data_IF_966818248667
#
_entry.id   IF_966818248667
#
_cell.length_a   1.000
_cell.length_b   1.000
_cell.length_c   1.000
_cell.angle_alpha   90.00
_cell.angle_beta   90.00
_cell.angle_gamma   90.00
#
_symmetry.space_group_name_H-M   'P 1'
#
loop_
_entity.id
_entity.type
_entity.pdbx_description
1 polymer ?
#
# COMPACT_ATOMS: atom_id res chain seq x y z
N UNK A 1 -20.23 4.48 9.12
CA UNK A 1 -19.94 5.73 7.88
C UNK A 1 -19.61 5.30 6.66
N UNK A 2 -19.90 5.83 5.41
CA UNK A 2 -19.38 5.47 4.49
C UNK A 2 -19.20 6.35 3.14
N UNK A 3 -18.53 6.63 2.22
CA UNK A 3 -18.15 7.63 1.50
C UNK A 3 -19.07 7.29 0.15
N UNK A 4 -20.27 8.28 -0.52
CA UNK A 4 -20.82 7.91 -1.38
C UNK A 4 -20.17 8.46 -3.04
N UNK A 5 -19.11 9.56 -2.23
CA UNK A 5 -18.59 10.54 -3.51
C UNK A 5 -17.11 10.68 -3.25
N UNK A 6 -16.54 10.56 -4.42
CA UNK A 6 -14.69 10.72 -4.23
C UNK A 6 -14.19 11.73 -3.47
N UNK A 7 -15.28 13.08 -3.05
CA UNK A 7 -14.88 13.85 -2.31
C UNK A 7 -15.12 13.59 -0.88
N UNK A 8 -15.93 13.06 -0.58
CA UNK A 8 -15.96 12.17 0.75
C UNK A 8 -15.27 11.63 1.36
N UNK A 9 -13.91 11.22 0.65
CA UNK A 9 -12.47 10.72 0.85
C UNK A 9 -11.64 11.47 1.99
N UNK A 10 -12.13 12.93 1.35
CA UNK A 10 -11.59 14.00 2.45
C UNK A 10 -11.92 13.40 4.30
N UNK A 11 -12.87 13.20 4.12
CA UNK A 11 -13.13 12.59 5.70
C UNK A 11 -12.52 11.38 6.22
N UNK A 12 -11.86 10.74 5.61
CA UNK A 12 -11.01 9.23 5.67
C UNK A 12 -10.02 9.25 5.33
N UNK A 13 -9.00 10.04 6.10
CA UNK A 13 -7.55 10.89 6.52
C UNK A 13 -7.36 11.19 7.37
N UNK A 14 -8.45 10.99 8.68
CA UNK A 14 -8.18 11.64 9.54
C UNK A 14 -7.77 10.61 11.08
N UNK A 15 -7.51 9.60 11.13
CA UNK A 15 -7.76 8.58 11.92
C UNK A 15 -6.33 7.71 11.17
N UNK A 16 -5.35 8.71 11.97
CA UNK A 16 -3.99 8.23 11.29
C UNK A 16 -3.30 7.75 12.73
N UNK A 17 -3.24 6.01 12.57
CA UNK A 17 -2.86 4.71 13.43
C UNK A 17 -1.45 4.93 13.94
N UNK A 18 -0.42 5.84 12.78
CA UNK A 18 1.23 6.05 13.12
C UNK A 18 1.26 7.17 12.68
N UNK A 19 0.77 8.21 13.12
CA UNK A 19 1.23 9.61 12.81
C UNK A 19 2.63 10.24 13.83
N UNK A 20 3.28 11.21 12.91
CA UNK A 20 4.51 11.61 13.07
C UNK A 20 4.38 12.79 13.16
N UNK A 21 4.61 13.61 14.43
CA UNK A 21 6.19 14.33 14.38
C UNK A 21 7.26 13.40 15.29
N UNK A 22 6.83 12.10 15.89
CA UNK A 22 7.17 11.43 17.22
C UNK A 22 7.70 10.26 16.80
N UNK A 23 8.78 10.35 16.01
CA UNK A 23 9.23 9.34 15.99
C UNK A 23 9.77 7.57 16.90
N UNK A 24 9.47 6.64 16.67
CA UNK A 24 9.75 5.61 17.31
C UNK A 24 11.38 5.82 17.97
N UNK A 25 11.72 5.32 18.77
CA UNK A 25 12.75 5.77 19.81
C UNK A 25 14.43 4.90 18.81
N UNK A 26 13.24 3.83 18.18
CA UNK A 26 14.65 2.79 17.18
C UNK A 26 14.44 3.53 15.87
N UNK A 27 13.69 4.42 15.38
CA UNK A 27 13.66 5.11 14.07
C UNK A 27 14.83 5.53 14.02
N UNK A 28 15.86 5.75 12.78
CA UNK A 28 17.18 6.31 12.44
C UNK A 28 17.05 7.75 12.43
N UNK A 29 16.14 8.22 11.79
CA UNK A 29 15.79 9.83 12.15
C UNK A 29 15.33 10.05 13.16
N UNK A 30 15.01 9.50 14.37
CA UNK A 30 14.71 9.54 15.60
C UNK A 30 15.50 11.23 16.45
N UNK A 31 16.79 10.93 16.35
CA UNK A 31 17.31 11.96 16.65
C UNK A 31 18.17 13.60 15.68
N UNK A 32 17.71 13.26 14.17
CA UNK A 32 17.79 14.00 13.81
C UNK A 32 16.54 15.00 13.00
N UNK A 33 16.53 16.21 14.07
CA UNK A 33 15.82 17.25 13.86
C UNK A 33 15.62 18.15 12.41
N UNK A 34 16.48 17.81 11.85
CA UNK A 34 16.08 18.09 10.50
C UNK A 34 15.25 17.50 9.47
N UNK A 35 15.51 16.19 9.36
CA UNK A 35 14.95 15.27 9.13
C UNK A 35 13.30 14.75 9.55
N UNK A 36 13.06 15.47 10.68
CA UNK A 36 11.63 15.90 11.73
C UNK A 36 11.07 16.37 11.55
N UNK A 37 11.69 17.89 11.10
CA UNK A 37 11.13 18.97 10.09
C UNK A 37 10.61 18.79 8.64
N UNK A 38 11.60 17.90 8.13
CA UNK A 38 10.89 17.38 6.56
C UNK A 38 10.00 16.98 6.83
N UNK A 39 10.10 16.21 7.63
CA UNK A 39 8.63 14.89 8.17
C UNK A 39 7.16 15.87 8.10
N UNK A 40 7.35 16.73 9.30
CA UNK A 40 6.21 17.54 9.34
C UNK A 40 6.21 18.23 8.35
N UNK A 41 6.86 19.08 7.57
CA UNK A 41 6.49 20.34 6.33
C UNK A 41 5.95 19.14 5.41
N UNK A 42 5.58 18.02 5.47
CA UNK A 42 5.79 17.12 4.11
C UNK A 42 4.11 16.65 4.80
N UNK A 43 3.99 16.40 6.01
CA UNK A 43 3.14 15.80 6.46
C UNK A 43 1.57 17.24 6.44
N UNK A 44 1.97 18.22 6.88
CA UNK A 44 0.86 19.60 6.65
C UNK A 44 0.23 19.43 5.08
N UNK A 45 1.44 19.41 3.59
CA UNK A 45 0.70 19.15 2.25
C UNK A 45 -0.27 18.20 2.67
N UNK A 46 0.46 16.64 2.90
CA UNK A 46 -1.02 16.19 3.21
C UNK A 46 -2.54 16.45 3.63
N UNK A 47 -2.11 17.24 5.11
CA UNK A 47 -3.55 18.13 5.55
C UNK A 47 -4.01 18.53 5.13
N UNK A 48 -3.23 19.49 4.17
CA UNK A 48 -3.70 21.21 3.31
C UNK A 48 -4.44 20.29 1.93
N UNK A 49 -4.18 19.04 1.73
CA UNK A 49 -4.97 17.99 0.10
C UNK A 49 -6.53 18.31 0.38
N UNK A 50 -6.81 18.60 -0.57
CA UNK A 50 -8.46 18.37 -0.64
C UNK A 50 -8.85 17.64 -2.26
N UNK A 51 -9.63 16.62 -1.94
CA UNK A 51 -9.81 15.94 -3.62
C UNK A 51 -10.03 16.79 -4.39
N UNK A 52 -11.06 17.84 -4.61
CA UNK A 52 -11.05 18.26 -5.81
C UNK A 52 -10.28 19.31 -6.17
N UNK A 53 -8.85 19.85 -5.19
CA UNK A 53 -8.27 20.62 -5.67
C UNK A 53 -7.20 20.04 -6.05
N UNK A 54 -6.40 20.79 -7.30
CA UNK A 54 -5.40 20.28 -8.08
C UNK A 54 -4.17 20.26 -6.73
N UNK A 55 -3.24 19.22 -6.62
CA UNK A 55 -2.53 18.47 -5.92
C UNK A 55 -1.29 19.50 -5.84
N UNK A 56 -1.15 19.98 -4.71
CA UNK A 56 0.06 21.01 -4.95
C UNK A 56 1.68 20.45 -4.74
N UNK A 57 2.16 20.25 -6.07
CA UNK A 57 2.67 20.01 -6.50
C UNK A 57 4.31 19.20 -5.36
N UNK A 58 4.53 18.13 -6.22
CA UNK A 58 5.99 17.66 -6.52
C UNK A 58 5.94 17.07 -7.66
N UNK A 59 6.17 17.37 -8.85
CA UNK A 59 6.23 16.68 -10.04
C UNK A 59 4.68 16.23 -10.75
N UNK A 60 3.98 17.06 -11.60
CA UNK A 60 3.00 16.39 -12.06
C UNK A 60 2.83 15.66 -13.20
N UNK A 61 3.89 15.46 -13.92
CA UNK A 61 4.52 14.33 -14.94
C UNK A 61 3.87 12.89 -14.92
N UNK A 62 4.24 12.11 -13.93
CA UNK A 62 3.58 10.90 -13.85
C UNK A 62 2.18 10.50 -13.00
N UNK A 63 1.75 11.54 -12.64
CA UNK A 63 -0.16 11.75 -12.32
C UNK A 63 -0.88 11.58 -13.57
N UNK A 64 -0.23 12.03 -14.43
CA UNK A 64 -1.41 12.17 -16.15
C UNK A 64 -1.26 10.96 -16.66
N UNK A 65 0.07 10.47 -16.27
CA UNK A 65 -0.07 8.90 -17.81
C UNK A 65 -1.28 7.84 -16.62
N UNK A 66 -0.93 7.64 -15.52
CA UNK A 66 -1.40 6.54 -14.28
C UNK A 66 -2.85 6.94 -14.13
N UNK A 67 -3.81 7.97 -14.59
CA UNK A 67 -5.57 7.87 -14.54
C UNK A 67 -5.59 7.07 -16.03
N UNK A 68 -5.14 7.31 -17.23
CA UNK A 68 -5.21 6.96 -18.65
C UNK A 68 -5.15 5.15 -18.61
N UNK A 69 -4.29 4.98 -17.91
CA UNK A 69 -3.71 3.61 -17.62
C UNK A 69 -5.31 2.53 -17.09
N UNK A 70 -5.03 2.82 -15.51
CA UNK A 70 -5.77 2.38 -14.95
C UNK A 70 -7.48 2.82 -14.07
N UNK A 71 -7.20 4.07 -14.66
CA UNK A 71 -8.20 5.06 -13.92
C UNK A 71 -7.91 5.58 -12.07
N UNK A 72 -6.78 4.82 -11.74
CA UNK A 72 -6.39 5.03 -10.54
C UNK A 72 -5.78 6.96 -10.64
N UNK A 73 -5.83 7.28 -9.12
CA UNK A 73 -5.22 8.66 -8.75
C UNK A 73 -4.25 8.64 -7.37
N UNK A 74 -3.21 9.38 -7.22
CA UNK A 74 -2.67 9.23 -6.25
C UNK A 74 -3.59 10.41 -5.08
N UNK A 75 -2.98 10.19 -3.72
CA UNK A 75 -3.81 11.17 -2.76
C UNK A 75 -2.76 11.10 -2.03
N UNK A 76 -2.14 12.55 -1.27
CA UNK A 76 -1.04 12.39 0.22
C UNK A 76 -1.72 12.01 1.09
N UNK A 77 -1.08 11.41 1.56
CA UNK A 77 -1.77 10.93 2.96
C UNK A 77 0.20 11.56 3.77
N UNK A 78 -0.28 11.76 5.25
CA UNK A 78 0.73 12.29 6.00
C UNK A 78 1.26 11.03 6.64
N UNK A 79 0.76 9.51 6.95
CA UNK A 79 1.35 8.50 7.30
C UNK A 79 -0.16 7.34 7.30
N UNK A 80 -0.10 6.35 8.56
CA UNK A 80 -0.59 5.20 8.45
C UNK A 80 -2.08 5.61 8.80
N UNK A 81 -2.77 5.42 7.94
CA UNK A 81 -4.58 5.65 8.08
C UNK A 81 -5.13 4.18 8.71
N UNK A 82 -6.33 4.38 9.11
CA UNK A 82 -7.19 3.21 9.48
C UNK A 82 -7.09 2.40 7.98
N UNK A 83 -7.01 0.92 8.39
CA UNK A 83 -7.61 -0.29 7.57
C UNK A 83 -8.61 0.56 6.67
N UNK A 84 -9.88 1.12 7.43
CA UNK A 84 -11.34 0.83 6.61
C UNK A 84 -10.76 2.16 5.77
N UNK A 85 -10.39 2.92 6.61
CA UNK A 85 -10.24 4.41 5.62
C UNK A 85 -9.05 4.06 4.60
N UNK A 86 -8.18 3.42 4.54
CA UNK A 86 -7.28 3.18 3.48
C UNK A 86 -8.29 2.14 2.28
N UNK A 87 -8.62 1.18 2.75
CA UNK A 87 -9.47 0.24 2.15
C UNK A 87 -10.58 1.09 0.71
N UNK A 88 -11.11 1.95 1.65
CA UNK A 88 -12.02 2.39 1.25
C UNK A 88 -12.01 3.68 -0.05
N UNK A 89 -10.64 4.14 0.01
CA UNK A 89 -9.85 4.83 -1.28
C UNK A 89 -9.95 4.12 -2.54
N UNK A 90 -9.76 2.97 -2.10
CA UNK A 90 -9.37 1.78 -3.48
C UNK A 90 -10.67 1.49 -4.12
N UNK A 91 -11.35 2.04 -3.43
CA UNK A 91 -12.89 1.26 -4.13
C UNK A 91 -13.26 2.55 -4.83
N UNK A 92 -12.79 3.97 -5.01
CA UNK A 92 -12.62 4.41 -5.98
C UNK A 92 -11.79 5.64 -7.30
N UNK A 93 -11.07 4.31 -6.61
CA UNK A 93 -9.93 3.89 -7.79
C UNK A 93 -8.65 5.37 -7.57
N UNK A 94 -8.31 5.36 -5.74
CA UNK A 94 -7.62 6.67 -5.26
C UNK A 94 -6.53 5.38 -4.46
N UNK A 95 -4.98 5.92 -4.93
CA UNK A 95 -4.46 4.93 -4.03
C UNK A 95 -3.66 6.35 -2.74
N UNK A 96 -3.65 6.03 -1.83
CA UNK A 96 -3.29 6.94 -0.60
C UNK A 96 -1.63 6.93 -0.53
N UNK A 97 -0.60 7.81 -0.91
CA UNK A 97 0.75 7.80 -1.09
C UNK A 97 1.52 8.69 0.28
N UNK A 98 2.23 8.13 0.21
CA UNK A 98 3.43 9.03 1.17
C UNK A 98 4.47 9.78 0.35
N UNK A 99 4.72 11.12 1.01
CA UNK A 99 5.45 11.94 0.27
C UNK A 99 6.87 12.17 0.58
N UNK A 100 6.94 11.40 1.93
CA UNK A 100 8.17 11.52 2.47
C UNK A 100 8.80 10.33 1.95
N UNK A 101 10.57 10.68 2.20
CA UNK A 101 11.53 9.49 2.04
C UNK A 101 12.18 9.29 3.28
N UNK A 102 12.11 7.82 2.95
CA UNK A 102 13.11 7.09 4.41
C UNK A 102 14.58 7.73 4.61
N UNK A 103 15.08 7.70 6.23
CA UNK A 103 16.06 8.33 6.30
C UNK A 103 17.32 7.68 5.97
N UNK A 104 18.35 8.48 5.13
CA UNK A 104 19.34 8.40 4.40
C UNK A 104 20.40 7.29 5.39
N UNK A 105 20.47 7.47 6.60
CA UNK A 105 21.67 6.20 7.10
C UNK A 105 21.07 4.65 6.96
N UNK A 106 19.57 4.47 6.29
CA UNK A 106 18.84 2.98 6.33
C UNK A 106 18.40 3.27 4.99
N UNK A 107 19.01 3.00 3.90
CA UNK A 107 17.95 3.14 2.59
C UNK A 107 18.04 1.89 2.52
N UNK A 108 18.58 0.61 2.92
CA UNK A 108 18.05 -0.54 2.01
C UNK A 108 16.40 -1.00 2.36
N UNK A 109 16.27 -0.44 3.86
CA UNK A 109 14.75 -0.99 4.45
C UNK A 109 14.27 0.67 5.20
N UNK A 110 12.50 0.42 5.18
CA UNK A 110 12.55 1.44 6.34
C UNK A 110 10.80 0.78 7.27
N UNK A 111 10.57 1.05 8.22
CA UNK A 111 9.32 0.38 8.56
C UNK A 111 8.18 0.72 8.64
N UNK A 112 8.33 2.18 7.96
CA UNK A 112 7.33 2.75 7.11
C UNK A 112 7.07 3.19 5.63
N UNK A 113 5.95 2.91 5.60
CA UNK A 113 6.18 3.27 3.84
C UNK A 113 6.13 4.54 3.39
N UNK A 114 7.79 4.97 2.52
CA UNK A 114 7.70 5.70 1.86
C UNK A 114 7.12 6.23 0.36
N UNK A 115 8.11 7.64 -0.15
CA UNK A 115 7.70 7.27 -1.75
C UNK A 115 8.42 6.60 -2.37
N UNK A 116 9.90 5.71 -1.81
CA UNK A 116 10.13 4.79 -2.68
C UNK A 116 9.45 3.72 -2.71
N UNK A 117 8.53 3.39 -1.73
CA UNK A 117 7.82 2.42 -1.51
C UNK A 117 6.92 2.07 -2.85
N UNK A 118 5.86 3.81 -2.62
CA UNK A 118 5.00 3.72 -3.18
C UNK A 118 5.35 3.45 -4.89
N UNK A 119 6.09 4.62 -4.90
CA UNK A 119 6.49 4.46 -6.90
C UNK A 119 7.07 3.19 -7.15
N UNK A 120 7.82 2.69 -6.42
CA UNK A 120 8.30 1.73 -6.89
C UNK A 120 7.57 0.26 -7.08
N UNK A 121 7.09 0.08 -5.84
CA UNK A 121 5.90 -1.36 -5.56
C UNK A 121 4.68 -0.79 -6.07
N UNK A 122 3.90 -0.15 -5.90
CA UNK A 122 2.66 -0.09 -5.96
C UNK A 122 2.35 0.33 -7.14
N UNK A 123 2.98 1.93 -7.68
CA UNK A 123 2.21 2.44 -9.02
C UNK A 123 2.68 1.94 -10.30
N UNK A 124 3.64 1.06 -10.60
CA UNK A 124 3.93 0.03 -11.83
C UNK A 124 2.63 -0.75 -11.78
N UNK A 125 2.31 -1.53 -11.04
CA UNK A 125 1.58 -2.82 -10.57
C UNK A 125 0.07 -1.94 -10.81
N UNK A 126 -0.13 -1.08 -10.25
CA UNK A 126 -1.42 -0.32 -10.30
C UNK A 126 -1.92 0.55 -11.63
N UNK A 127 -0.69 0.54 -12.49
CA UNK A 127 -0.89 0.56 -14.28
C UNK A 127 -1.67 -0.20 -15.03
N UNK A 128 -1.71 -1.60 -14.54
CA UNK A 128 -1.74 -2.63 -14.38
C UNK A 128 -3.43 -2.46 -14.41
N UNK A 129 -3.96 -2.51 -15.45
CA UNK A 129 -5.51 -2.67 -15.44
C UNK A 129 -6.68 -4.00 -14.49
N UNK A 130 -6.16 -5.15 -14.77
CA UNK A 130 -6.42 -6.25 -14.11
C UNK A 130 -5.71 -6.01 -12.68
N UNK A 131 -5.02 -5.96 -12.16
CA UNK A 131 -3.99 -5.25 -11.03
C UNK A 131 -5.00 -4.40 -10.05
N UNK A 132 -5.54 -3.07 -10.71
CA UNK A 132 -6.30 -1.62 -10.64
C UNK A 132 -7.41 -2.71 -10.38
N UNK A 133 -7.92 -3.49 -10.98
CA UNK A 133 -9.58 -3.39 -11.10
C UNK A 133 -9.90 -4.85 -9.46
N UNK A 134 -8.89 -5.42 -9.46
CA UNK A 134 -8.51 -6.55 -8.24
C UNK A 134 -8.17 -5.06 -6.97
N UNK A 135 -7.66 -4.69 -6.88
CA UNK A 135 -7.27 -3.69 -5.30
C UNK A 135 -8.51 -3.05 -5.63
N UNK A 136 -9.17 -2.58 -6.35
CA UNK A 136 -10.75 -2.01 -6.32
C UNK A 136 -11.60 -2.72 -5.56
N UNK A 137 -11.56 -3.98 -6.25
CA UNK A 137 -12.73 -5.13 -5.22
C UNK A 137 -12.89 -5.07 -3.88
N UNK A 138 -11.26 -5.08 -3.61
CA UNK A 138 -10.92 -5.02 -1.89
C UNK A 138 -11.60 -3.56 -1.11
N UNK A 139 -11.26 -2.41 -1.80
CA UNK A 139 -11.79 -1.44 -1.45
C UNK A 139 -13.94 -1.53 -1.72
N UNK A 140 -14.23 -2.07 -2.71
CA UNK A 140 -15.68 -1.87 -2.57
C UNK A 140 -16.01 -3.17 -1.84
N UNK A 141 -15.53 -3.93 -1.68
CA UNK A 141 -15.90 -5.46 -0.71
C UNK A 141 -15.63 -4.31 1.08
N UNK A 142 -14.56 -3.57 1.08
CA UNK A 142 -14.75 -2.84 2.71
C UNK A 142 -15.75 -1.81 3.05
N UNK A 143 -16.58 -1.28 2.21
CA UNK A 143 -17.68 -0.37 2.30
C UNK A 143 -18.88 -0.92 2.66
N UNK A 144 -19.22 -0.60 4.11
CA UNK A 144 -20.40 -0.49 5.02
C UNK A 144 -20.29 -2.27 5.88
N UNK A 145 -18.32 -2.87 5.82
CA UNK A 145 -17.96 -4.18 6.25
C UNK A 145 -18.19 -4.35 7.77
N UNK A 146 -17.97 -5.42 8.45
CA UNK A 146 -17.97 -5.09 9.83
C UNK A 146 -16.56 -4.61 9.90
N UNK A 147 -15.76 -4.47 11.26
CA UNK A 147 -14.64 -4.32 11.40
C UNK A 147 -13.64 -5.68 11.53
N UNK A 148 -14.13 -7.33 11.91
CA UNK A 148 -13.46 -8.34 11.48
C UNK A 148 -13.63 -8.71 10.00
N UNK A 149 -14.15 -8.04 9.09
CA UNK A 149 -14.33 -8.45 7.74
C UNK A 149 -13.33 -7.67 7.33
N UNK A 150 -13.20 -6.44 7.43
CA UNK A 150 -11.94 -5.47 7.05
C UNK A 150 -10.93 -6.17 7.23
N UNK A 151 -11.06 -6.00 8.66
CA UNK A 151 -9.55 -7.00 9.04
C UNK A 151 -9.30 -8.29 7.81
N UNK A 152 -9.79 -8.58 7.77
CA UNK A 152 -9.59 -9.99 6.69
C UNK A 152 -9.12 -9.48 5.41
N UNK A 153 -9.84 -8.19 4.87
CA UNK A 153 -9.60 -7.93 4.11
C UNK A 153 -8.06 -7.14 3.31
N UNK A 154 -7.70 -6.83 4.89
CA UNK A 154 -6.57 -6.04 4.99
C UNK A 154 -5.35 -7.34 4.60
N UNK A 155 -5.54 -8.36 5.21
CA UNK A 155 -5.25 -9.68 5.61
C UNK A 155 -4.56 -9.75 4.01
N UNK A 156 -5.87 -10.07 3.04
CA UNK A 156 -5.56 -10.72 2.00
C UNK A 156 -4.70 -9.21 1.49
N UNK A 157 -4.74 -8.00 1.59
CA UNK A 157 -3.93 -7.07 0.87
C UNK A 157 -2.86 -7.31 1.38
N UNK A 158 -2.38 -7.56 2.32
CA UNK A 158 -0.91 -8.09 2.62
C UNK A 158 -0.49 -9.03 1.83
N UNK A 159 -1.12 -9.83 1.92
CA UNK A 159 -0.93 -11.08 0.93
C UNK A 159 -0.73 -11.17 -0.30
N UNK A 160 -1.09 -10.53 -0.89
CA UNK A 160 -1.22 -9.81 -2.37
C UNK A 160 -0.71 -9.01 -2.83
N UNK A 161 -1.52 -7.44 -2.44
CA UNK A 161 -0.66 -6.24 -2.98
C UNK A 161 0.83 -5.94 -2.37
N UNK A 162 0.77 -5.99 -0.95
CA UNK A 162 2.33 -6.39 -0.38
C UNK A 162 3.27 -7.12 -0.79
N UNK A 163 3.08 -8.26 -0.38
CA UNK A 163 3.65 -9.21 -0.19
C UNK A 163 3.31 -10.80 -1.39
N UNK A 164 2.42 -10.39 -2.28
CA UNK A 164 1.97 -11.28 -3.23
C UNK A 164 3.05 -11.80 -4.50
N UNK A 165 3.44 -13.17 -4.34
CA UNK A 165 3.41 -13.38 -5.71
C UNK A 165 2.44 -13.92 -6.63
N UNK A 166 3.36 -14.42 -7.65
CA UNK A 166 2.16 -14.36 -8.81
C UNK A 166 3.03 -15.46 -10.10
N UNK A 167 2.71 -16.29 -10.72
CA UNK A 167 3.14 -17.32 -11.74
C UNK A 167 2.87 -16.52 -13.40
N UNK A 168 3.79 -16.60 -14.00
CA UNK A 168 3.55 -15.71 -15.15
C UNK A 168 4.77 -16.80 -16.00
N UNK A 169 4.04 -17.51 -17.08
CA UNK A 169 4.73 -17.88 -18.30
C UNK A 169 5.31 -19.77 -17.14
N UNK A 170 4.44 -20.30 -16.15
CA UNK A 170 5.18 -21.27 -14.84
C UNK A 170 6.93 -20.27 -14.56
N UNK A 171 6.95 -18.86 -14.43
CA UNK A 171 8.20 -18.56 -13.39
C UNK A 171 7.69 -17.73 -12.42
N UNK A 172 7.89 -17.76 -11.56
CA UNK A 172 7.21 -17.56 -10.02
C UNK A 172 8.15 -15.74 -10.16
N UNK A 173 6.93 -15.04 -9.82
CA UNK A 173 7.27 -13.54 -9.84
C UNK A 173 7.12 -12.80 -8.83
N UNK A 174 7.67 -11.98 -8.34
CA UNK A 174 7.20 -10.86 -7.17
C UNK A 174 6.11 -9.73 -7.91
N UNK A 175 5.08 -9.86 -7.20
CA UNK A 175 4.36 -8.89 -7.50
C UNK A 175 3.61 -7.76 -6.19
N UNK A 176 4.26 -8.21 -5.21
CA UNK A 176 3.87 -7.07 -3.89
C UNK A 176 4.66 -6.25 -3.87
N UNK A 177 4.34 -4.82 -3.65
CA UNK A 177 5.14 -3.43 -3.69
C UNK A 177 6.21 -3.91 -2.21
N UNK A 178 5.63 -3.98 -1.09
CA UNK A 178 6.55 -4.69 0.07
C UNK A 178 7.80 -5.01 -0.91
N UNK A 179 7.68 -6.50 -1.67
CA UNK A 179 9.31 -7.10 -2.22
C UNK A 179 9.56 -6.05 -3.32
N UNK A 180 9.05 -5.65 -4.02
CA UNK A 180 9.79 -4.85 -4.69
C UNK A 180 10.28 -3.60 -4.68
N UNK A 181 10.07 -3.34 -3.29
CA UNK A 181 10.88 -1.96 -3.01
C UNK A 181 11.52 -2.33 -1.57
N UNK A 182 12.10 -3.55 -1.39
CA UNK A 182 13.02 -4.18 0.11
C UNK A 182 13.37 -5.14 -0.83
N UNK A 183 14.96 -4.78 -1.41
CA UNK A 183 16.10 -5.49 -1.67
C UNK A 183 15.90 -6.93 -1.03
N UNK A 184 16.43 -6.53 0.27
CA UNK A 184 16.49 -8.39 0.92
C UNK A 184 15.11 -9.13 0.91
N UNK A 185 14.15 -8.37 1.25
CA UNK A 185 12.87 -8.99 1.21
C UNK A 185 12.61 -10.06 -0.16
N UNK A 186 12.93 -9.53 -1.16
CA UNK A 186 13.15 -9.45 -2.04
C UNK A 186 13.86 -10.96 -2.35
N UNK A 187 15.44 -11.14 -2.18
CA UNK A 187 16.03 -12.36 -2.06
C UNK A 187 15.25 -13.14 -1.01
N UNK A 188 14.98 -12.62 0.25
CA UNK A 188 14.74 -13.80 0.70
C UNK A 188 13.30 -14.56 0.52
N UNK A 189 12.42 -14.08 0.01
CA UNK A 189 11.14 -14.11 -0.34
C UNK A 189 11.06 -15.35 -1.88
N UNK A 190 12.40 -15.46 -2.52
CA UNK A 190 12.97 -16.18 -4.04
C UNK A 190 13.61 -17.56 -3.09
N UNK A 191 14.20 -17.49 -1.68
CA UNK A 191 14.90 -18.30 -1.30
C UNK A 191 14.36 -19.57 -0.75
N UNK A 192 14.86 -20.36 -0.21
CA UNK A 192 14.57 -22.07 0.55
C UNK A 192 14.48 -21.73 1.54
N UNK A 193 14.31 -20.59 2.15
CA UNK A 193 14.47 -20.23 3.75
C UNK A 193 12.67 -19.80 4.30
N UNK A 194 11.88 -19.43 2.69
CA UNK A 194 10.36 -18.54 3.00
C UNK A 194 9.74 -20.03 2.45
N UNK A 195 8.41 -20.21 3.30
CA UNK A 195 7.39 -21.14 2.56
C UNK A 195 6.57 -20.17 1.31
N UNK A 196 6.05 -21.09 0.28
CA UNK A 196 5.31 -20.43 -0.43
C UNK A 196 3.99 -21.49 -0.67
N UNK A 197 3.07 -20.65 -0.43
CA UNK A 197 1.36 -21.15 -0.60
C UNK A 197 0.67 -21.04 -1.55
N UNK A 198 -0.24 -21.36 -2.39
CA UNK A 198 -1.26 -21.49 -3.21
C UNK A 198 -2.45 -20.44 -2.62
N UNK A 199 -2.56 -19.19 -2.76
CA UNK A 199 -3.73 -18.26 -3.12
C UNK A 199 -4.85 -18.85 -2.89
N UNK A 200 -5.05 -19.23 -1.77
CA UNK A 200 -7.02 -19.67 -1.16
C UNK A 200 -7.32 -18.24 -0.39
N UNK A 201 -8.18 -17.56 -1.02
CA UNK A 201 -8.64 -16.27 0.16
C UNK A 201 -9.09 -16.90 1.46
N UNK A 202 -9.95 -17.56 1.23
CA UNK A 202 -10.46 -17.73 2.89
C UNK A 202 -9.37 -18.30 3.91
N UNK A 203 -8.60 -18.91 3.66
CA UNK A 203 -7.27 -19.31 3.96
C UNK A 203 -6.52 -17.91 4.30
N UNK A 204 -6.01 -17.67 3.53
CA UNK A 204 -5.32 -16.38 3.33
C UNK A 204 -5.84 -15.24 4.26
N UNK A 205 -6.87 -14.61 4.18
CA UNK A 205 -7.69 -13.53 5.13
C UNK A 205 -7.41 -13.85 6.18
N UNK A 206 -7.09 -15.03 7.01
CA UNK A 206 -7.00 -15.27 8.56
C UNK A 206 -5.91 -15.62 8.77
N UNK A 207 -4.71 -15.66 7.80
CA UNK A 207 -3.22 -15.94 8.26
C UNK A 207 -2.44 -14.91 9.27
N UNK A 208 -1.90 -15.07 9.99
CA UNK A 208 -1.41 -14.15 10.82
C UNK A 208 0.10 -13.67 10.34
N UNK A 209 0.52 -12.56 10.19
CA UNK A 209 1.53 -11.54 10.28
C UNK A 209 2.25 -10.19 10.77
N UNK A 210 3.21 -10.32 10.97
CA UNK A 210 3.99 -9.40 11.90
C UNK A 210 4.73 -8.45 10.49
N UNK A 211 4.64 -6.93 10.98
CA UNK A 211 5.06 -6.02 10.16
C UNK A 211 6.49 -5.64 10.60
N UNK A 212 7.61 -6.38 11.31
CA UNK A 212 8.55 -6.42 11.62
C UNK A 212 9.20 -7.84 11.52
N UNK A 213 10.66 -7.37 10.23
CA UNK A 213 11.05 -8.69 9.72
C UNK A 213 10.58 -8.97 7.92
N UNK A 214 11.17 -10.18 7.94
CA UNK A 214 10.67 -10.82 6.30
C UNK A 214 9.58 -11.69 6.87
N UNK A 215 8.21 -11.81 5.88
CA UNK A 215 7.39 -13.26 6.12
C UNK A 215 8.07 -14.33 5.88
N UNK A 216 7.77 -15.21 6.89
CA UNK A 216 8.02 -16.40 6.75
C UNK A 216 7.11 -17.46 5.75
N UNK A 217 5.96 -16.40 4.89
CA UNK A 217 4.96 -17.45 4.21
C UNK A 217 4.57 -16.45 3.34
N UNK A 218 4.63 -16.55 2.27
CA UNK A 218 4.33 -15.88 0.70
C UNK A 218 3.39 -16.89 0.11
N UNK A 219 2.16 -16.16 -0.32
CA UNK A 219 1.11 -16.49 -1.39
C UNK A 219 1.54 -16.48 -2.54
N UNK A 220 1.12 -17.35 -3.61
CA UNK A 220 1.52 -17.32 -4.65
C UNK A 220 0.19 -17.99 -5.50
N UNK A 221 -0.40 -16.62 -6.26
CA UNK A 221 -1.42 -16.71 -7.45
C UNK A 221 -1.10 -16.72 -8.51
N UNK A 222 -1.82 -18.18 -9.22
CA UNK A 222 -1.83 -18.71 -10.91
C UNK A 222 -1.53 -18.26 -11.95
N UNK A 223 -2.03 -16.88 -11.89
CA UNK A 223 -2.14 -15.33 -12.89
C UNK A 223 -2.52 -14.36 -12.61
N UNK A 224 -2.61 -12.93 -12.69
CA UNK A 224 -3.08 -11.96 -12.37
C UNK A 224 -4.46 -12.10 -12.91
N UNK A 225 -5.04 -13.22 -13.92
CA UNK A 225 -6.35 -13.16 -14.07
C UNK A 225 -7.24 -13.84 -13.23
N UNK A 226 -6.85 -14.81 -12.59
CA UNK A 226 -6.92 -15.61 -11.31
C UNK A 226 -7.19 -14.88 -9.99
N UNK A 227 -6.13 -14.25 -9.88
CA UNK A 227 -6.16 -13.05 -8.47
C UNK A 227 -7.73 -12.66 -8.57
N UNK A 228 -8.68 -11.63 -9.62
CA UNK A 228 -9.34 -11.02 -9.80
C UNK A 228 -10.54 -11.65 -9.43
N UNK A 229 -10.72 -12.98 -9.82
CA UNK A 229 -11.71 -14.17 -10.05
C UNK A 229 -11.51 -14.67 -8.62
N UNK A 230 -10.93 -14.86 -7.84
CA UNK A 230 -11.04 -15.87 -6.63
C UNK A 230 -11.53 -14.63 -5.61
N UNK A 231 -11.93 -13.39 -5.69
CA UNK A 231 -12.68 -13.05 -4.62
C UNK A 231 -13.76 -12.48 -5.12
N UNK A 232 -14.41 -13.54 -6.14
CA UNK A 232 -15.96 -12.59 -6.35
C UNK A 232 -16.94 -14.27 -5.70
#
# INVERSE_FOLDING_TARGET
WIPFHVSDLDKCQHLLLKFQPELQTDHPGFRDEAYRKRRQDIAQLAFDYHQLCPLLTLSYEILLDYTETSGFRLRPVAGLVSPRDFLANFAFRVFPCTQYIRHHSRPAHTPEPDMIHEFLGHVPLLTNRKFADFAQRLGLASLGASDDFVNKLTTLFWFTIEFGLCLEEDQLRAVGAGLLSSFGELEHAFSDESEKRPLEPNTTAIQPYDDVGYQPVYFVCQSFELMEKQLK
#
